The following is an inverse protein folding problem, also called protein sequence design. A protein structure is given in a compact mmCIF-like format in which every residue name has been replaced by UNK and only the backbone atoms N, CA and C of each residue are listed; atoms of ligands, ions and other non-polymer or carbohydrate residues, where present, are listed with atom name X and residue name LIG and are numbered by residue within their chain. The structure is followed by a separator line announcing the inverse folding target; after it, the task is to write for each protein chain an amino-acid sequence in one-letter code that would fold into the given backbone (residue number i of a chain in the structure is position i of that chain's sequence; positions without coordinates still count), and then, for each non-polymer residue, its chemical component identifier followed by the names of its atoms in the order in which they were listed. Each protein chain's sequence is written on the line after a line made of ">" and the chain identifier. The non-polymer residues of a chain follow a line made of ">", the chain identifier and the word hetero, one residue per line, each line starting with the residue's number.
data_IF_925137160959
#
_entry.id   IF_925137160959
#
_cell.length_a   1.000
_cell.length_b   1.000
_cell.length_c   1.000
_cell.angle_alpha   90.00
_cell.angle_beta   90.00
_cell.angle_gamma   90.00
#
_symmetry.space_group_name_H-M   'P 1'
#
loop_
_entity.id
_entity.type
_entity.pdbx_description
1 polymer ?
#
# COMPACT_ATOMS: atom_id res chain seq x y z
N UNK A 1 -4.13 -8.38 12.50
CA UNK A 1 -5.71 -7.77 12.00
C UNK A 1 -5.64 -6.52 11.14
N UNK A 2 -6.17 -6.58 10.14
CA UNK A 2 -5.39 -5.38 8.88
C UNK A 2 -6.70 -4.05 9.40
N UNK A 3 -5.72 -3.63 9.63
CA UNK A 3 -6.97 -2.31 10.49
C UNK A 3 -7.25 -1.29 9.05
N UNK A 4 -6.92 -1.69 7.97
CA UNK A 4 -7.68 -1.15 6.71
C UNK A 4 -8.66 -2.19 5.93
N UNK A 5 -9.46 -1.91 5.46
CA UNK A 5 -10.37 -2.67 4.37
C UNK A 5 -10.10 -2.73 3.06
N UNK A 6 -10.18 -3.64 2.60
CA UNK A 6 -9.81 -4.49 1.55
C UNK A 6 -10.32 -3.50 0.23
N UNK A 7 -11.02 -3.09 0.30
CA UNK A 7 -11.69 -1.96 -1.00
C UNK A 7 -10.73 -1.20 -1.02
N UNK A 8 -10.29 -0.24 -0.09
CA UNK A 8 -9.06 0.92 0.41
C UNK A 8 -7.74 0.34 -0.36
N UNK A 9 -7.58 -0.96 0.08
CA UNK A 9 -6.14 -1.67 -0.39
C UNK A 9 -6.69 -1.94 -2.09
N UNK A 10 -7.40 -1.99 -2.95
CA UNK A 10 -7.61 -2.49 -4.07
C UNK A 10 -7.66 -1.22 -4.49
N UNK A 11 -8.03 0.02 -4.39
CA UNK A 11 -8.44 1.61 -4.58
C UNK A 11 -6.59 1.99 -4.90
N UNK A 12 -6.11 1.55 -4.05
CA UNK A 12 -4.67 2.01 -4.11
C UNK A 12 -4.45 1.35 -4.82
N UNK A 13 -3.84 0.12 -4.76
CA UNK A 13 -2.96 -0.69 -6.06
C UNK A 13 -3.51 -0.10 -7.23
N UNK A 14 -4.88 -0.16 -7.50
CA UNK A 14 -5.19 0.34 -9.25
C UNK A 14 -4.56 1.86 -9.53
N UNK A 15 -4.97 2.71 -8.62
CA UNK A 15 -3.96 4.28 -8.42
C UNK A 15 -2.69 4.05 -8.78
N UNK A 16 -2.14 3.43 -7.75
CA UNK A 16 -0.50 3.21 -7.82
C UNK A 16 -0.07 2.34 -8.86
N UNK A 17 -0.73 1.86 -10.27
CA UNK A 17 -0.18 0.93 -11.32
C UNK A 17 -0.49 2.39 -12.10
N UNK A 18 -1.50 3.12 -11.84
CA UNK A 18 -1.83 3.86 -13.24
C UNK A 18 -0.41 5.40 -12.72
N UNK A 19 -0.43 5.81 -11.60
CA UNK A 19 1.20 6.29 -11.49
C UNK A 19 2.51 5.65 -11.85
N UNK A 20 2.47 4.65 -11.53
CA UNK A 20 3.84 4.06 -11.95
C UNK A 20 3.78 3.77 -13.33
N UNK A 21 2.98 3.88 -14.22
CA UNK A 21 2.94 3.97 -15.37
C UNK A 21 3.13 5.48 -16.08
N UNK A 22 2.45 6.00 -15.40
CA UNK A 22 2.47 7.62 -15.80
C UNK A 22 3.65 8.08 -15.44
N UNK A 23 4.50 7.95 -14.58
CA UNK A 23 5.97 7.76 -14.14
C UNK A 23 6.94 7.24 -15.49
N UNK A 24 6.67 5.71 -15.50
CA UNK A 24 7.63 5.36 -16.84
C UNK A 24 7.48 5.71 -18.30
N UNK A 25 6.16 6.79 -18.27
CA UNK A 25 6.24 7.05 -19.52
C UNK A 25 6.98 8.29 -19.92
N UNK A 26 7.40 8.98 -18.79
CA UNK A 26 8.21 10.34 -19.24
C UNK A 26 9.45 9.75 -18.60
N UNK A 27 9.90 8.95 -18.26
CA UNK A 27 11.37 8.66 -17.92
C UNK A 27 12.49 8.33 -18.83
N UNK A 28 12.29 8.52 -20.63
CA UNK A 28 13.26 8.55 -21.47
C UNK A 28 13.11 10.05 -21.62
N UNK A 29 12.96 10.86 -20.96
CA UNK A 29 13.61 12.15 -20.75
C UNK A 29 14.54 12.67 -19.75
N UNK A 30 15.68 12.31 -19.51
CA UNK A 30 16.47 12.48 -18.30
C UNK A 30 16.32 13.47 -16.98
N UNK A 31 15.03 13.82 -16.74
CA UNK A 31 15.26 14.69 -15.74
C UNK A 31 14.46 14.47 -14.59
N UNK A 32 15.76 14.68 -13.21
CA UNK A 32 15.15 14.07 -12.36
C UNK A 32 13.75 14.32 -11.30
N UNK A 33 13.74 13.05 -11.08
CA UNK A 33 12.64 13.41 -9.85
C UNK A 33 11.68 14.47 -9.86
N UNK A 34 10.37 13.93 -10.04
CA UNK A 34 8.85 14.59 -9.46
C UNK A 34 8.96 14.08 -8.56
N UNK A 35 9.65 14.50 -7.31
CA UNK A 35 8.97 14.22 -6.23
C UNK A 35 7.85 15.03 -5.56
N UNK A 36 6.88 15.19 -6.27
CA UNK A 36 6.39 17.19 -6.52
C UNK A 36 4.88 17.04 -7.15
N UNK A 37 4.49 15.82 -7.60
CA UNK A 37 2.71 16.02 -7.64
C UNK A 37 2.19 15.49 -6.82
N UNK A 38 1.76 16.09 -5.67
CA UNK A 38 0.52 15.13 -4.65
C UNK A 38 -0.29 15.13 -5.89
N UNK A 39 -0.45 13.34 -6.01
CA UNK A 39 -1.29 12.67 -6.76
C UNK A 39 -2.40 12.10 -5.58
N UNK A 40 -3.87 12.35 -6.69
CA UNK A 40 -4.96 11.56 -6.13
C UNK A 40 -4.45 10.56 -5.16
N UNK A 41 -3.77 9.46 -5.48
CA UNK A 41 -3.18 8.42 -4.51
C UNK A 41 -2.62 9.27 -2.94
N UNK A 42 -1.40 9.71 -3.55
CA UNK A 42 -0.93 10.68 -1.96
C UNK A 42 -1.97 10.97 -0.70
N UNK A 43 -2.47 11.94 -1.45
CA UNK A 43 -4.29 12.29 -1.23
C UNK A 43 -4.60 11.28 -0.36
N UNK A 44 -5.03 10.22 -1.14
CA UNK A 44 -5.35 9.12 -0.61
C UNK A 44 -4.75 8.79 0.61
N UNK A 45 -3.82 8.36 0.57
CA UNK A 45 -2.67 7.75 1.90
C UNK A 45 -2.87 8.61 3.14
N UNK A 46 -2.59 10.11 2.48
CA UNK A 46 -2.76 11.07 3.80
C UNK A 46 -3.81 11.33 4.29
N UNK A 47 -4.75 11.21 4.24
CA UNK A 47 -6.08 10.74 4.44
C UNK A 47 -6.29 9.74 5.19
N UNK A 48 -5.82 8.28 5.15
CA UNK A 48 -5.81 7.28 5.98
C UNK A 48 -5.11 8.05 7.16
N UNK A 49 -5.95 7.43 8.34
CA UNK A 49 -5.75 7.09 9.96
C UNK A 49 -4.29 6.35 9.92
N UNK A 50 -3.37 6.19 11.26
CA UNK A 50 -2.42 5.94 11.46
C UNK A 50 -1.91 4.38 11.68
N UNK A 51 -3.20 3.95 12.43
CA UNK A 51 -3.20 2.81 12.12
C UNK A 51 -3.76 1.72 10.45
N UNK A 52 -4.44 2.29 9.52
CA UNK A 52 -4.33 1.97 7.75
C UNK A 52 -3.56 2.36 7.23
N UNK A 53 -2.42 3.10 7.85
CA UNK A 53 -1.05 3.23 6.74
C UNK A 53 -0.28 2.42 7.67
N UNK A 54 -0.22 2.46 9.32
CA UNK A 54 0.86 1.27 9.29
C UNK A 54 0.42 -0.38 8.87
N UNK A 55 -0.86 -0.60 8.93
CA UNK A 55 -1.32 -1.85 8.01
C UNK A 55 -0.94 -1.36 6.48
N UNK A 56 -1.23 -0.60 6.08
CA UNK A 56 -0.91 -0.70 4.38
C UNK A 56 0.85 -0.69 4.23
N UNK A 57 1.76 0.25 5.22
CA UNK A 57 2.73 -0.42 4.96
C UNK A 57 3.59 -1.49 5.46
N UNK A 58 2.68 -2.69 6.41
CA UNK A 58 3.17 -3.72 6.79
C UNK A 58 2.63 -4.63 5.87
N UNK A 59 1.54 -4.45 4.98
CA UNK A 59 1.18 -5.57 3.52
C UNK A 59 1.95 -5.29 2.33
N UNK A 60 2.66 -4.15 2.72
CA UNK A 60 3.41 -3.75 1.16
C UNK A 60 4.67 -4.64 1.68
N UNK A 61 5.55 -4.49 2.95
CA UNK A 61 6.61 -5.41 3.98
C UNK A 61 6.22 -6.62 3.05
N UNK A 62 5.06 -7.28 3.53
CA UNK A 62 5.10 -8.94 3.30
C UNK A 62 4.97 -9.16 1.79
N UNK A 63 4.15 -8.63 0.79
CA UNK A 63 4.43 -8.64 -0.04
C UNK A 63 5.78 -8.41 -1.00
N UNK A 64 6.85 -8.04 -0.30
CA UNK A 64 8.15 -8.02 -0.90
C UNK A 64 8.94 -9.24 0.02
N UNK A 65 8.15 -9.83 0.62
CA UNK A 65 8.92 -11.01 1.78
C UNK A 65 9.85 -10.62 2.48
N UNK A 66 9.51 -9.22 3.24
CA UNK A 66 10.18 -8.77 4.41
C UNK A 66 9.78 -8.95 5.49
N UNK A 67 8.38 -9.45 5.62
CA UNK A 67 7.61 -9.91 6.59
C UNK A 67 6.83 -11.39 6.14
N UNK A 68 6.58 -11.95 6.96
CA UNK A 68 6.13 -13.55 6.79
C UNK A 68 4.16 -12.96 6.95
N UNK A 69 3.26 -13.55 5.91
CA UNK A 69 2.00 -13.17 6.53
C UNK A 69 1.10 -13.46 8.00
N UNK A 70 2.01 -14.54 8.78
CA UNK A 70 1.82 -14.94 10.16
C UNK A 70 2.58 -13.27 11.08
N UNK A 71 3.43 -12.79 10.73
CA UNK A 71 4.30 -11.60 11.47
C UNK A 71 4.15 -10.36 11.17
N UNK A 72 2.26 -10.74 10.54
CA UNK A 72 1.59 -9.00 10.26
C UNK A 72 1.84 -7.92 11.74
N UNK A 73 1.32 -8.88 12.52
CA UNK A 73 0.87 -8.12 13.99
C UNK A 73 2.40 -7.56 13.62
N UNK A 74 3.72 -8.45 13.99
CA UNK A 74 4.76 -7.42 14.54
C UNK A 74 5.18 -6.49 13.18
N UNK A 75 4.96 -6.68 12.27
CA UNK A 75 5.01 -5.47 11.04
C UNK A 75 4.36 -4.57 10.77
N UNK A 76 3.02 -4.68 11.32
CA UNK A 76 2.55 -3.50 12.14
C UNK A 76 2.90 -2.40 12.41
N UNK A 77 3.18 -3.24 14.18
CA UNK A 77 3.94 -2.56 15.24
C UNK A 77 5.39 -1.76 15.01
N UNK A 78 5.97 -2.76 13.91
CA UNK A 78 7.04 -2.02 13.56
C UNK A 78 6.90 -0.98 12.17
N UNK A 79 6.14 -1.11 11.54
CA UNK A 79 5.54 0.44 10.37
C UNK A 79 5.05 1.54 11.42
N UNK A 80 4.59 1.22 12.87
CA UNK A 80 4.01 2.12 13.37
C UNK A 80 5.30 3.10 13.78
N UNK A 81 5.92 1.83 14.59
CA UNK A 81 7.43 2.30 15.46
C UNK A 81 8.43 2.90 14.37
N UNK A 82 8.40 2.93 13.54
CA UNK A 82 9.45 3.38 12.13
C UNK A 82 8.88 4.41 11.22
N UNK A 83 7.61 5.03 12.02
CA UNK A 83 6.84 6.03 10.89
C UNK A 83 7.56 7.58 11.46
N UNK A 84 9.24 7.58 10.80
CA UNK A 84 9.63 8.31 10.39
C UNK A 84 9.64 9.67 9.83
N UNK A 85 9.07 9.27 8.67
CA UNK A 85 9.23 9.62 7.38
C UNK A 85 7.28 9.33 6.88
N UNK A 86 6.35 10.65 6.62
CA UNK A 86 5.33 10.36 6.27
C UNK A 86 4.93 9.15 5.37
N UNK A 87 4.32 8.41 5.79
CA UNK A 87 3.56 7.05 4.70
C UNK A 87 3.27 7.60 3.55
N UNK A 88 2.89 8.15 2.89
CA UNK A 88 2.48 8.68 1.79
C UNK A 88 3.92 8.71 0.99
N UNK A 89 4.85 9.52 1.25
CA UNK A 89 6.22 9.72 0.74
C UNK A 89 7.08 8.85 0.45
N UNK A 90 6.50 7.68 1.46
CA UNK A 90 7.75 6.47 1.86
C UNK A 90 7.34 5.56 0.89
N UNK A 91 5.67 5.57 0.78
CA UNK A 91 5.14 4.63 -0.31
C UNK A 91 5.05 4.77 -1.37
N UNK A 92 5.01 6.47 -2.05
CA UNK A 92 4.73 7.07 -3.51
C UNK A 92 6.56 6.62 -3.90
N UNK A 93 7.37 6.59 -2.74
CA UNK A 93 8.96 6.48 -3.50
C UNK A 93 8.79 4.24 -4.11
N UNK A 94 7.82 3.88 -3.95
CA UNK A 94 7.83 2.51 -4.28
C UNK A 94 7.45 2.36 -5.86
N UNK A 95 8.36 2.18 -7.03
CA UNK A 95 7.84 2.10 -7.93
C UNK A 95 6.95 0.75 -8.22
N UNK A 96 7.19 -0.14 -7.46
CA UNK A 96 6.35 -2.08 -7.39
C UNK A 96 5.16 -1.63 -6.49
N UNK A 97 4.97 -0.49 -5.82
CA UNK A 97 3.82 -0.61 -4.75
C UNK A 97 2.62 -1.45 -4.56
N UNK A 98 2.50 -1.04 -6.34
CA UNK A 98 1.17 -2.17 -6.51
C UNK A 98 1.05 -3.46 -6.65
N UNK A 99 2.46 -4.05 -7.04
CA UNK A 99 2.59 -5.33 -7.23
C UNK A 99 2.76 -5.66 -5.85
N UNK A 100 3.64 -5.53 -4.90
CA UNK A 100 3.76 -5.71 -3.79
C UNK A 100 2.47 -5.87 -2.81
N UNK A 101 1.15 -4.98 -2.63
CA UNK A 101 0.43 -4.99 -2.13
C UNK A 101 -0.53 -6.02 -2.49
N UNK A 102 -0.64 -6.55 -4.15
CA UNK A 102 -1.20 -7.62 -4.36
C UNK A 102 -0.65 -8.91 -3.61
N UNK A 103 0.46 -9.00 -3.52
CA UNK A 103 1.49 -10.36 -3.45
C UNK A 103 1.03 -10.52 -1.72
N UNK A 104 1.03 -9.24 -0.83
CA UNK A 104 0.90 -9.03 0.70
C UNK A 104 -0.77 -9.32 0.61
N UNK A 105 -1.48 -8.95 -0.25
CA UNK A 105 -2.85 -9.50 0.29
C UNK A 105 -3.48 -10.92 -0.20
N UNK A 106 -2.15 -11.58 -1.20
CA UNK A 106 -2.50 -12.81 -1.74
C UNK A 106 -1.65 -13.55 -0.82
N UNK A 107 -0.77 -13.40 -0.05
CA UNK A 107 -0.15 -13.89 1.09
C UNK A 107 -0.65 -14.13 2.38
N UNK A 108 -1.64 -13.02 2.49
CA UNK A 108 -2.93 -13.47 3.60
C UNK A 108 -4.01 -13.79 3.20
N UNK A 109 -4.18 -14.61 2.09
CA UNK A 109 -5.09 -15.07 1.67
C UNK A 109 -6.35 -14.18 1.33
N UNK A 110 -6.20 -12.79 0.75
CA UNK A 110 -7.06 -11.72 0.48
C UNK A 110 -7.15 -11.69 -0.52
N UNK A 111 -8.13 -11.50 -1.65
CA UNK A 111 -8.06 -11.34 -2.68
C UNK A 111 -8.88 -9.55 -3.18
N UNK A 112 -8.33 -9.11 -3.78
CA UNK A 112 -8.66 -7.91 -4.34
C UNK A 112 -9.90 -7.81 -4.44
N UNK A 113 -10.38 -9.06 -5.35
CA UNK A 113 -11.82 -8.89 -5.76
C UNK A 113 -13.26 -9.70 -4.76
N UNK A 114 -12.27 -10.18 -3.46
CA UNK A 114 -13.04 -10.91 -2.45
C UNK A 114 -13.64 -10.18 -1.30
N UNK A 115 -12.58 -8.58 -1.49
CA UNK A 115 -12.79 -7.84 -0.93
C UNK A 115 -14.75 -7.60 -0.56
N UNK A 116 -15.58 -7.68 -1.13
CA UNK A 116 -17.10 -7.68 -0.90
C UNK A 116 -17.44 -8.71 0.24
N UNK A 117 -16.97 -10.18 0.20
CA UNK A 117 -17.16 -11.25 0.73
C UNK A 117 -17.28 -10.97 2.71
N UNK A 118 -15.80 -10.19 3.16
CA UNK A 118 -15.92 -10.65 4.49
C UNK A 118 -16.47 -9.57 5.74
N UNK A 119 -17.17 -8.73 4.71
CA UNK A 119 -18.11 -7.93 5.63
C UNK A 119 -19.40 -8.56 5.55
N UNK A 120 -20.02 -10.01 5.27
CA UNK A 120 -20.91 -10.26 5.33
C UNK A 120 -20.85 -11.70 6.08
N UNK A 121 -20.27 -11.63 7.19
CA UNK A 121 -20.51 -12.29 8.76
C UNK A 121 -21.96 -11.88 9.05
N UNK A 122 -22.93 -12.53 8.72
CA UNK A 122 -23.88 -12.15 9.90
C UNK A 122 -23.88 -13.06 11.31
N UNK A 123 -23.84 -12.21 12.25
CA UNK A 123 -24.05 -12.53 13.58
C UNK A 123 -25.20 -13.58 13.98
#
# INVERSE_FOLDING_TARGET
>A
MLQISSDKIAHIIIRAREYGSNINAWADSGQRRQYGTRTELHDFIESLNEDEQASLVALMWIGRDSFDADDLDEAIATARAEKTTPTEDYLMGEPQLADHLEAGMAALGLSPEDAEDDLQKPV
#
